data_IF_183988207552
#
_entry.id   IF_183988207552
#
_cell.length_a   1.000
_cell.length_b   1.000
_cell.length_c   1.000
_cell.angle_alpha   90.00
_cell.angle_beta   90.00
_cell.angle_gamma   90.00
#
_symmetry.space_group_name_H-M   'P 1'
#
loop_
_entity.id
_entity.type
_entity.pdbx_description
1 polymer ?
#
# COMPACT_ATOMS: atom_id res chain seq x y z
N UNK A 1 -14.82 -15.57 8.89
CA UNK A 1 -14.24 -16.07 8.17
C UNK A 1 -14.10 -14.72 7.53
N UNK A 2 -12.70 -14.29 7.48
CA UNK A 2 -12.06 -12.69 7.07
C UNK A 2 -11.08 -12.71 5.77
N UNK A 3 -11.26 -12.10 4.95
CA UNK A 3 -10.61 -11.80 3.73
C UNK A 3 -9.37 -10.63 3.56
N UNK A 4 -8.16 -10.96 3.81
CA UNK A 4 -7.35 -10.18 4.07
C UNK A 4 -7.05 -9.40 2.46
N UNK A 5 -7.60 -8.01 3.18
CA UNK A 5 -7.22 -7.09 1.44
C UNK A 5 -6.38 -6.03 1.44
N UNK A 6 -5.74 -5.94 2.11
CA UNK A 6 -4.67 -4.51 2.51
C UNK A 6 -3.53 -5.68 3.19
N UNK A 7 -2.69 -4.87 2.64
CA UNK A 7 -1.12 -5.53 3.02
C UNK A 7 -0.39 -4.22 3.46
N UNK A 8 -0.70 -3.79 4.46
CA UNK A 8 -0.40 -2.55 5.40
C UNK A 8 0.37 -3.20 6.37
N UNK A 9 1.71 -3.81 6.31
CA UNK A 9 2.44 -4.15 7.55
C UNK A 9 3.21 -3.83 7.88
N UNK A 10 2.62 -2.52 8.71
CA UNK A 10 3.43 -2.22 9.59
C UNK A 10 2.99 -2.69 10.93
N UNK A 11 4.08 -3.56 11.56
CA UNK A 11 3.51 -4.38 12.81
C UNK A 11 2.79 -4.88 12.95
N UNK A 12 3.09 -6.17 11.94
CA UNK A 12 2.46 -7.12 11.65
C UNK A 12 0.48 -7.08 11.91
N UNK A 13 0.48 -6.00 11.13
CA UNK A 13 -1.51 -5.61 11.30
C UNK A 13 -1.91 -5.36 9.88
N UNK A 14 -3.01 -6.45 10.11
CA UNK A 14 -3.47 -7.02 8.54
C UNK A 14 -4.66 -6.45 8.53
N UNK A 15 -5.57 -5.78 7.65
CA UNK A 15 -6.88 -5.43 7.50
C UNK A 15 -7.93 -6.20 6.69
N UNK A 16 -8.69 -6.50 7.15
CA UNK A 16 -9.65 -7.67 6.70
C UNK A 16 -10.85 -7.29 6.53
N UNK A 17 -11.85 -8.29 5.74
CA UNK A 17 -13.04 -8.30 5.15
C UNK A 17 -13.65 -9.29 6.33
N UNK A 18 -14.40 -9.28 6.64
CA UNK A 18 -15.99 -10.73 7.17
C UNK A 18 -16.43 -10.63 6.39
N UNK A 19 -16.48 -11.52 5.70
CA UNK A 19 -17.13 -12.61 4.98
C UNK A 19 -18.53 -13.02 5.36
N UNK A 20 -18.11 -13.70 6.36
CA UNK A 20 -19.47 -14.87 7.35
C UNK A 20 -18.95 -14.88 8.57
N UNK A 21 -19.82 -15.15 9.07
CA UNK A 21 -19.89 -15.32 10.69
C UNK A 21 -20.92 -16.12 11.21
N UNK A 22 -20.16 -16.97 12.21
CA UNK A 22 -21.46 -18.11 12.72
C UNK A 22 -22.77 -17.40 13.13
N UNK A 23 -22.57 -16.15 13.96
CA UNK A 23 -24.10 -15.59 14.33
C UNK A 23 -24.49 -15.52 13.08
N UNK A 24 -26.02 -16.15 13.09
CA UNK A 24 -26.96 -15.84 12.05
C UNK A 24 -27.55 -14.73 11.23
N UNK A 25 -26.47 -13.54 11.02
CA UNK A 25 -26.70 -12.21 10.69
C UNK A 25 -25.49 -12.24 10.15
N UNK A 26 -25.79 -11.53 8.54
CA UNK A 26 -25.19 -11.42 7.46
C UNK A 26 -24.39 -9.95 7.89
N UNK A 27 -23.19 -10.21 8.88
CA UNK A 27 -22.09 -8.90 9.44
C UNK A 27 -21.07 -8.70 8.59
N UNK A 28 -21.48 -7.46 7.50
CA UNK A 28 -20.08 -6.94 6.67
C UNK A 28 -19.56 -6.24 8.11
N UNK A 29 -18.32 -6.06 7.52
CA UNK A 29 -17.29 -5.12 8.04
C UNK A 29 -15.97 -5.40 7.86
N UNK A 30 -14.91 -4.51 8.10
CA UNK A 30 -13.66 -3.96 8.37
C UNK A 30 -13.69 -4.54 9.87
N UNK A 31 -12.03 -5.71 9.64
CA UNK A 31 -11.89 -6.12 10.55
C UNK A 31 -10.20 -5.54 10.97
N UNK A 32 -9.45 -4.87 12.04
CA UNK A 32 -8.26 -5.41 12.12
C UNK A 32 -7.32 -6.63 12.89
N UNK A 33 -6.56 -6.81 12.19
CA UNK A 33 -5.99 -8.14 12.72
C UNK A 33 -4.15 -8.51 13.01
N UNK A 34 -4.11 -8.27 14.25
CA UNK A 34 -2.78 -8.44 14.67
C UNK A 34 -2.63 -10.09 15.01
N UNK A 35 -1.60 -9.93 14.25
CA UNK A 35 -0.33 -11.19 14.49
C UNK A 35 1.20 -11.11 14.83
N UNK A 36 1.76 -11.68 15.61
CA UNK A 36 2.64 -11.99 16.47
C UNK A 36 3.96 -13.06 15.23
N UNK A 37 3.82 -14.20 14.87
CA UNK A 37 4.39 -14.54 13.76
C UNK A 37 4.17 -15.21 12.68
N UNK A 38 3.13 -15.31 12.10
CA UNK A 38 2.45 -15.13 10.97
C UNK A 38 2.49 -14.16 9.66
N UNK A 39 3.42 -14.03 8.80
CA UNK A 39 3.17 -13.48 7.74
C UNK A 39 2.11 -14.05 6.69
N UNK A 40 0.68 -13.19 6.97
CA UNK A 40 -0.04 -13.34 6.15
C UNK A 40 -0.10 -13.09 4.26
N UNK A 41 -0.47 -13.37 3.79
CA UNK A 41 -0.22 -13.21 2.52
C UNK A 41 -1.55 -12.88 2.20
N UNK A 42 -1.56 -11.58 0.74
CA UNK A 42 -2.78 -11.12 0.03
C UNK A 42 -3.95 -11.70 -0.15
N UNK A 43 -5.23 -11.77 -0.09
CA UNK A 43 -5.69 -12.59 -0.17
C UNK A 43 -6.50 -13.91 0.60
N UNK A 44 -5.60 -13.98 1.90
CA UNK A 44 -5.68 -15.04 2.39
C UNK A 44 -7.15 -14.80 3.43
N UNK A 45 -7.50 -16.35 2.96
CA UNK A 45 -8.84 -16.52 3.89
C UNK A 45 -8.84 -16.44 5.39
N UNK A 46 -9.29 -16.50 6.35
CA UNK A 46 -8.95 -16.68 7.42
C UNK A 46 -9.80 -17.36 8.34
N UNK A 47 -10.37 -18.43 9.01
CA UNK A 47 -10.74 -18.74 10.29
C UNK A 47 -10.74 -18.34 11.41
N UNK A 48 -11.35 -17.28 12.25
CA UNK A 48 -10.80 -17.12 13.34
C UNK A 48 -11.97 -17.79 14.47
N UNK A 49 -10.95 -18.10 14.91
CA UNK A 49 -12.09 -18.64 16.10
C UNK A 49 -11.77 -17.57 17.61
N UNK A 50 -11.13 -16.73 17.40
CA UNK A 50 -11.27 -15.43 18.37
C UNK A 50 -12.40 -14.56 18.93
N UNK A 51 -12.61 -14.18 20.15
CA UNK A 51 -13.08 -13.14 19.86
C UNK A 51 -12.91 -11.31 19.62
N UNK A 52 -13.67 -11.13 18.85
CA UNK A 52 -13.39 -9.56 18.07
C UNK A 52 -13.05 -8.67 19.73
N UNK A 53 -12.45 -7.71 19.95
CA UNK A 53 -12.14 -6.95 20.88
C UNK A 53 -12.86 -5.18 20.02
N UNK A 54 -13.59 -4.32 20.98
CA UNK A 54 -13.49 -3.05 20.55
C UNK A 54 -12.66 -2.08 20.96
N UNK A 55 -12.55 -0.89 20.22
CA UNK A 55 -11.50 -0.36 20.76
C UNK A 55 -12.05 0.85 21.73
N UNK A 56 -11.20 0.90 22.66
CA UNK A 56 -11.49 1.47 23.82
C UNK A 56 -11.37 2.74 23.74
N UNK A 57 -12.30 3.64 24.38
CA UNK A 57 -12.13 5.12 24.41
C UNK A 57 -10.78 5.42 25.57
N UNK A 58 -9.96 6.36 25.03
CA UNK A 58 -8.91 7.04 25.92
C UNK A 58 -8.90 7.28 26.93
N UNK A 59 -7.94 6.69 27.95
CA UNK A 59 -8.35 7.51 29.29
C UNK A 59 -7.35 8.42 29.87
N UNK A 60 -6.25 8.68 29.35
CA UNK A 60 -5.35 10.02 29.22
C UNK A 60 -5.56 11.17 28.46
N UNK A 61 -5.49 12.22 29.22
CA UNK A 61 -5.41 13.52 28.17
C UNK A 61 -4.49 13.44 27.06
N UNK A 62 -4.63 14.02 26.03
CA UNK A 62 -3.24 14.18 24.71
C UNK A 62 -3.17 12.25 24.77
N UNK A 63 -3.60 11.24 24.70
CA UNK A 63 -2.88 9.88 24.06
C UNK A 63 -4.00 9.75 22.66
N UNK A 64 -3.17 9.32 22.18
CA UNK A 64 -3.80 8.92 20.21
C UNK A 64 -5.10 7.99 20.89
N UNK A 65 -6.05 8.48 20.11
CA UNK A 65 -7.73 8.23 20.02
C UNK A 65 -7.41 7.28 18.85
N UNK A 66 -7.31 6.36 19.52
CA UNK A 66 -7.33 4.73 18.53
C UNK A 66 -8.35 4.53 18.03
N UNK A 67 -9.80 4.24 19.13
CA UNK A 67 -10.68 4.35 18.51
C UNK A 67 -11.84 5.29 17.55
N UNK A 68 -11.43 6.65 17.72
CA UNK A 68 -11.51 7.41 16.27
C UNK A 68 -11.16 7.61 15.47
N UNK A 69 -9.26 7.26 15.65
CA UNK A 69 -8.63 7.12 13.91
C UNK A 69 -9.70 5.78 13.31
N UNK A 70 -9.85 4.53 13.66
CA UNK A 70 -10.10 3.67 13.47
C UNK A 70 -11.65 3.81 12.69
N UNK A 71 -12.00 4.34 13.70
CA UNK A 71 -13.94 4.25 13.24
C UNK A 71 -13.98 5.43 12.25
N UNK A 72 -13.26 6.06 11.51
CA UNK A 72 -12.77 7.15 10.22
C UNK A 72 -12.96 6.59 9.24
N UNK A 73 -12.00 5.08 9.04
CA UNK A 73 -11.62 4.09 8.53
C UNK A 73 -13.05 2.53 8.22
N UNK A 74 -13.81 2.92 9.25
CA UNK A 74 -14.79 2.36 8.64
C UNK A 74 -14.40 0.42 9.79
N UNK A 75 -13.71 0.52 10.79
CA UNK A 75 -13.00 -0.19 11.66
C UNK A 75 -13.67 -0.29 12.83
N UNK A 76 -14.38 -1.32 13.46
CA UNK A 76 -14.58 -0.69 15.02
C UNK A 76 -14.62 -2.28 15.65
N UNK A 77 -13.73 -2.90 15.54
CA UNK A 77 -13.32 -4.14 16.18
C UNK A 77 -12.01 -4.34 15.49
N UNK A 78 -10.87 -5.06 16.40
CA UNK A 78 -9.80 -5.77 16.19
C UNK A 78 -9.90 -7.18 17.14
N UNK A 79 -8.70 -8.35 16.39
CA UNK A 79 -8.39 -9.42 16.25
C UNK A 79 -6.91 -9.81 16.76
N UNK A 80 -6.50 -10.62 18.01
CA UNK A 80 -5.43 -10.90 17.85
C UNK A 80 -5.49 -12.97 17.10
N UNK A 81 -4.90 -12.81 16.39
CA UNK A 81 -4.72 -14.35 15.54
C UNK A 81 -3.97 -15.19 16.61
N UNK A 82 -4.80 -16.31 16.47
CA UNK A 82 -4.54 -17.37 17.80
C UNK A 82 -3.30 -18.08 16.98
N UNK A 83 -2.91 -19.11 17.21
CA UNK A 83 -2.02 -20.75 16.66
C UNK A 83 -3.31 -21.55 16.22
N UNK A 84 -4.67 -21.40 16.93
CA UNK A 84 -5.53 -21.88 16.39
C UNK A 84 -6.41 -21.71 15.11
N UNK A 85 -5.99 -20.48 14.99
CA UNK A 85 -6.75 -19.87 13.89
C UNK A 85 -5.94 -19.94 12.54
N UNK A 86 -6.38 -20.88 11.67
CA UNK A 86 -6.27 -21.25 10.28
C UNK A 86 -6.29 -20.27 8.69
N UNK A 87 -5.49 -20.24 8.08
CA UNK A 87 -5.94 -20.25 6.89
C UNK A 87 -6.74 -21.07 6.19
N UNK A 88 -7.69 -21.32 5.89
CA UNK A 88 -8.70 -21.68 5.10
C UNK A 88 -8.34 -21.78 3.23
N UNK A 89 -8.01 -20.89 2.81
CA UNK A 89 -7.99 -20.42 1.58
C UNK A 89 -7.30 -19.63 1.03
N UNK A 90 -6.89 -19.33 -0.48
CA UNK A 90 -6.61 -18.03 -0.35
C UNK A 90 -7.72 -17.49 -1.86
N UNK A 91 -7.98 -16.48 -1.79
CA UNK A 91 -8.71 -15.49 -2.58
C UNK A 91 -8.13 -15.65 -3.79
N UNK A 92 -8.24 -15.79 -5.16
CA UNK A 92 -7.65 -15.24 -6.08
C UNK A 92 -7.98 -13.89 -6.24
N UNK A 93 -7.04 -13.09 -6.50
CA UNK A 93 -6.62 -11.52 -6.75
C UNK A 93 -7.00 -11.31 -8.07
N UNK A 94 -7.73 -10.21 -8.87
CA UNK A 94 -7.67 -9.53 -9.81
C UNK A 94 -6.13 -10.30 -10.55
N UNK A 95 -6.38 -10.83 -11.28
CA UNK A 95 -5.01 -11.09 -12.42
C UNK A 95 -4.12 -9.24 -12.74
N UNK A 96 -4.59 -8.54 -12.89
CA UNK A 96 -4.17 -7.47 -12.79
C UNK A 96 -3.17 -7.09 -11.63
N UNK A 97 -4.01 -7.31 -10.36
CA UNK A 97 -3.32 -6.98 -8.98
C UNK A 97 -2.06 -7.79 -8.46
N UNK A 98 -2.67 -8.91 -8.94
CA UNK A 98 -1.52 -10.08 -8.70
C UNK A 98 -0.20 -9.74 -9.85
N UNK A 99 -0.04 -9.62 -10.89
CA UNK A 99 0.79 -8.95 -12.24
C UNK A 99 1.93 -8.10 -11.24
N UNK A 100 0.56 -6.95 -11.22
CA UNK A 100 1.13 -5.33 -10.10
C UNK A 100 2.24 -5.81 -9.19
N UNK A 101 1.56 -6.67 -8.64
CA UNK A 101 2.11 -6.99 -6.72
C UNK A 101 3.72 -7.84 -7.54
N UNK A 102 3.30 -9.02 -8.35
CA UNK A 102 4.66 -9.33 -8.76
C UNK A 102 5.91 -8.62 -9.92
N UNK A 103 5.33 -7.89 -10.20
CA UNK A 103 6.13 -6.11 -10.80
C UNK A 103 6.91 -6.19 -9.50
N UNK A 104 6.44 -5.48 -9.07
CA UNK A 104 6.31 -4.95 -7.90
C UNK A 104 7.64 -5.58 -7.14
N UNK A 105 7.32 -6.83 -6.46
CA UNK A 105 7.99 -7.28 -5.94
C UNK A 105 9.62 -7.69 -6.77
N UNK A 106 9.80 -8.18 -8.10
CA UNK A 106 11.08 -8.53 -8.91
C UNK A 106 11.61 -6.70 -8.91
N UNK A 107 11.19 -5.67 -8.95
CA UNK A 107 11.78 -4.53 -8.96
C UNK A 107 11.90 -4.44 -7.16
N UNK A 108 11.58 -4.66 -6.06
CA UNK A 108 11.79 -4.86 -4.69
C UNK A 108 13.61 -5.58 -4.52
N UNK A 109 13.39 -7.05 -5.63
CA UNK A 109 14.27 -7.81 -5.60
C UNK A 109 15.52 -7.52 -6.10
N UNK A 110 15.45 -6.42 -7.07
CA UNK A 110 15.97 -5.84 -7.79
C UNK A 110 17.09 -4.75 -7.02
N UNK A 111 16.65 -3.52 -6.59
CA UNK A 111 16.75 -2.98 -5.38
C UNK A 111 17.74 -3.27 -4.07
N UNK A 112 17.14 -4.44 -3.26
CA UNK A 112 17.74 -5.33 -2.62
C UNK A 112 18.84 -5.91 -2.97
N UNK A 113 19.32 -6.23 -4.02
CA UNK A 113 20.49 -6.80 -4.59
C UNK A 113 21.83 -5.69 -4.76
N UNK A 114 21.33 -4.48 -5.30
CA UNK A 114 21.93 -3.72 -5.48
C UNK A 114 22.23 -2.36 -4.58
N UNK A 115 21.54 -2.24 -3.44
CA UNK A 115 21.69 -1.59 -2.52
C UNK A 115 22.31 -2.45 -1.14
N UNK A 116 23.59 -1.89 -0.53
CA UNK A 116 24.38 -2.84 0.05
C UNK A 116 23.72 -2.49 1.22
N UNK A 117 23.23 -1.39 1.91
CA UNK A 117 23.01 -0.52 3.26
C UNK A 117 21.54 -1.23 3.04
N UNK A 118 20.61 -1.85 3.95
CA UNK A 118 19.74 -1.84 4.42
C UNK A 118 18.72 -1.12 5.10
N UNK A 119 19.01 0.18 5.38
CA UNK A 119 18.12 1.26 5.24
C UNK A 119 18.05 2.17 4.03
N UNK A 120 19.26 2.19 3.47
CA UNK A 120 19.00 2.50 1.98
C UNK A 120 18.23 1.91 1.27
N UNK A 121 18.21 0.60 1.12
CA UNK A 121 17.21 -0.06 0.95
C UNK A 121 15.98 0.39 0.68
N UNK A 122 15.70 -0.10 2.17
CA UNK A 122 14.07 0.04 3.13
C UNK A 122 13.07 1.30 2.43
N UNK A 123 14.35 2.53 2.49
CA UNK A 123 14.04 3.86 2.41
C UNK A 123 13.50 4.60 0.30
N UNK A 124 14.25 3.55 -0.26
CA UNK A 124 14.88 3.31 -1.67
C UNK A 124 13.30 2.75 -1.92
N UNK A 125 12.91 1.67 -1.29
CA UNK A 125 11.24 0.74 -1.84
C UNK A 125 10.48 1.81 -1.55
N UNK A 126 10.40 2.11 -0.35
CA UNK A 126 9.23 3.34 0.34
C UNK A 126 9.00 4.28 -0.94
N UNK A 127 10.34 5.07 -1.44
CA UNK A 127 10.02 6.21 -1.96
C UNK A 127 9.49 5.91 -3.41
N UNK A 128 10.39 4.82 -4.03
CA UNK A 128 10.03 4.52 -5.41
C UNK A 128 8.43 3.32 -6.03
N UNK A 129 8.72 2.34 -4.86
CA UNK A 129 7.38 1.31 -4.97
C UNK A 129 6.50 1.41 -4.04
N UNK A 130 6.87 2.22 -3.13
CA UNK A 130 5.67 2.53 -1.70
C UNK A 130 5.61 1.92 -1.03
N UNK A 131 6.60 0.66 -0.92
CA UNK A 131 6.09 -0.23 -0.07
C UNK A 131 7.07 0.11 1.73
N UNK A 132 6.42 0.62 2.86
CA UNK A 132 6.88 0.78 4.02
C UNK A 132 7.93 -0.30 4.70
N UNK A 133 7.71 -1.61 4.55
CA UNK A 133 7.67 -3.09 4.94
C UNK A 133 9.18 -2.91 6.12
N UNK A 134 9.57 -2.74 7.29
CA UNK A 134 10.82 -3.18 7.70
C UNK A 134 11.67 -1.33 8.15
N UNK A 135 10.83 -0.43 7.40
CA UNK A 135 11.33 0.84 7.95
C UNK A 135 11.61 0.44 9.58
N UNK A 136 12.64 0.90 10.38
CA UNK A 136 12.81 1.39 11.53
C UNK A 136 11.80 2.47 12.32
N UNK A 137 10.82 2.29 13.06
CA UNK A 137 10.84 3.03 14.15
C UNK A 137 11.19 4.71 14.26
N UNK A 138 12.28 4.51 14.85
CA UNK A 138 13.46 5.47 14.32
C UNK A 138 13.32 6.77 13.56
N UNK A 139 13.53 5.67 11.81
CA UNK A 139 14.10 6.56 10.64
C UNK A 139 12.24 7.24 10.80
N UNK A 140 11.38 6.81 10.71
CA UNK A 140 9.81 6.64 10.79
C UNK A 140 9.43 8.10 12.12
N UNK A 141 10.19 8.51 13.14
CA UNK A 141 10.29 9.45 13.86
C UNK A 141 10.71 10.41 13.28
N UNK A 142 12.13 10.50 12.45
CA UNK A 142 13.02 11.49 12.33
C UNK A 142 12.35 12.28 11.27
N UNK A 143 11.69 11.58 10.34
CA UNK A 143 10.86 11.66 9.00
C UNK A 143 9.37 12.83 9.46
N UNK A 144 9.24 12.40 10.91
CA UNK A 144 7.64 12.63 11.44
C UNK A 144 7.96 13.90 12.50
N UNK A 145 9.33 14.20 13.04
CA UNK A 145 9.92 15.48 13.58
C UNK A 145 9.96 16.67 12.57
N UNK A 146 10.62 16.06 11.36
CA UNK A 146 10.97 17.05 10.46
C UNK A 146 9.66 17.30 9.49
N UNK A 147 8.49 17.07 9.55
CA UNK A 147 7.22 16.71 8.65
C UNK A 147 7.66 16.33 6.94
N UNK A 148 8.66 16.00 7.48
CA UNK A 148 8.65 15.05 5.85
C UNK A 148 7.83 13.66 5.64
N UNK A 149 7.07 13.00 6.64
CA UNK A 149 6.85 11.57 6.65
C UNK A 149 5.85 10.99 5.30
N UNK A 150 5.31 12.21 5.10
CA UNK A 150 4.38 12.22 3.65
C UNK A 150 5.22 11.59 2.27
N UNK A 151 6.46 12.42 2.42
CA UNK A 151 7.58 12.02 1.37
C UNK A 151 7.83 10.32 1.49
N UNK A 152 7.80 9.38 2.16
CA UNK A 152 8.18 8.56 2.42
C UNK A 152 7.42 7.20 2.12
N UNK A 153 6.13 8.01 1.51
CA UNK A 153 5.50 7.17 0.65
C UNK A 153 4.97 7.89 -0.75
N UNK A 154 5.10 6.73 -1.85
CA UNK A 154 4.73 7.47 -3.28
C UNK A 154 3.92 8.34 -3.49
N UNK A 155 4.01 9.41 -3.58
CA UNK A 155 3.19 10.49 -3.90
C UNK A 155 2.43 11.15 -5.12
N UNK A 156 2.13 12.10 -5.58
CA UNK A 156 1.97 12.42 -7.08
C UNK A 156 2.78 13.55 -6.99
N UNK A 157 3.96 13.83 -6.35
CA UNK A 157 5.19 14.60 -6.60
C UNK A 157 6.23 14.11 -6.94
N UNK A 158 6.15 12.85 -7.13
CA UNK A 158 7.12 11.61 -7.22
C UNK A 158 6.56 11.37 -9.04
N UNK A 159 5.37 11.53 -9.43
CA UNK A 159 4.97 10.86 -10.51
C UNK A 159 5.09 12.14 -11.66
N UNK A 160 4.61 13.75 -10.45
CA UNK A 160 5.35 14.76 -11.35
C UNK A 160 6.91 14.67 -12.01
N UNK A 161 7.65 14.33 -11.29
CA UNK A 161 8.79 14.72 -11.39
C UNK A 161 9.47 13.77 -12.16
N UNK A 162 9.05 12.40 -12.04
CA UNK A 162 9.34 11.13 -13.20
C UNK A 162 8.66 11.76 -15.09
N UNK A 163 7.48 12.28 -14.60
CA UNK A 163 7.04 12.56 -15.64
C UNK A 163 7.53 13.88 -16.54
N UNK A 164 8.20 15.27 -15.72
CA UNK A 164 8.76 16.47 -15.94
C UNK A 164 10.37 15.31 -16.92
N UNK A 165 10.92 14.85 -15.91
CA UNK A 165 12.46 14.34 -16.12
C UNK A 165 12.37 13.40 -17.63
N UNK A 166 11.27 12.44 -18.11
CA UNK A 166 11.04 11.53 -19.47
C UNK A 166 10.58 12.82 -20.25
N UNK A 167 9.44 13.70 -19.93
CA UNK A 167 9.13 14.41 -21.11
C UNK A 167 10.42 15.07 -21.43
N UNK A 168 11.32 15.75 -20.41
CA UNK A 168 12.51 16.48 -20.71
C UNK A 168 13.57 15.53 -21.97
N UNK A 169 13.45 14.25 -21.50
CA UNK A 169 14.50 13.37 -21.94
C UNK A 169 13.77 13.00 -23.88
N UNK A 170 12.46 13.05 -23.69
CA UNK A 170 11.63 12.92 -24.73
C UNK A 170 12.25 14.18 -25.78
N UNK A 171 11.74 15.51 -25.26
CA UNK A 171 11.89 16.60 -25.82
C UNK A 171 13.52 17.03 -26.78
N UNK A 172 14.51 16.05 -26.04
CA UNK A 172 15.30 15.69 -27.07
C UNK A 172 15.37 15.53 -28.41
N UNK A 173 14.42 14.60 -28.56
CA UNK A 173 14.17 14.01 -29.98
C UNK A 173 13.52 14.86 -30.64
N UNK A 174 13.26 15.81 -31.74
CA UNK A 174 12.69 16.26 -32.62
C UNK A 174 11.48 15.64 -33.24
N UNK A 175 10.10 15.62 -32.43
CA UNK A 175 9.14 14.79 -33.33
C UNK A 175 8.39 15.17 -34.06
N UNK A 176 8.28 16.54 -34.74
CA UNK A 176 7.86 17.07 -35.76
C UNK A 176 6.13 16.56 -35.93
N UNK A 177 6.05 16.03 -36.92
CA UNK A 177 4.35 15.50 -37.29
C UNK A 177 4.13 14.30 -35.88
N UNK A 178 5.35 13.76 -35.04
CA UNK A 178 4.76 12.77 -34.25
C UNK A 178 4.47 12.67 -32.88
N UNK A 179 4.37 14.52 -32.67
CA UNK A 179 3.57 15.00 -31.78
C UNK A 179 2.81 13.40 -30.61
N UNK A 180 2.15 13.16 -31.22
CA UNK A 180 1.09 12.38 -31.16
C UNK A 180 1.58 11.27 -30.23
N UNK A 181 2.42 10.75 -31.04
CA UNK A 181 3.36 9.41 -30.23
C UNK A 181 4.17 9.99 -29.39
N UNK A 182 4.32 11.21 -29.26
CA UNK A 182 5.32 11.09 -27.69
C UNK A 182 4.07 11.27 -26.36
N UNK A 183 3.26 11.96 -26.95
CA UNK A 183 2.35 11.84 -25.51
C UNK A 183 1.32 10.51 -25.18
N UNK A 184 1.45 9.56 -26.48
CA UNK A 184 1.09 8.09 -26.03
C UNK A 184 2.66 7.62 -25.24
N UNK A 185 3.34 7.84 -25.53
CA UNK A 185 4.47 7.22 -25.01
C UNK A 185 4.68 7.77 -23.04
N UNK A 186 4.32 8.91 -23.14
CA UNK A 186 4.44 9.73 -21.87
C UNK A 186 3.06 8.87 -20.70
N UNK A 187 1.99 9.09 -21.85
CA UNK A 187 0.86 8.16 -20.91
C UNK A 187 1.09 6.99 -20.34
N UNK A 188 1.36 6.16 -21.66
CA UNK A 188 1.73 4.88 -21.18
C UNK A 188 2.15 4.76 -20.16
N UNK A 189 3.75 5.57 -19.98
CA UNK A 189 4.46 5.45 -18.95
C UNK A 189 4.29 5.42 -17.82
N UNK A 190 3.38 6.85 -17.42
CA UNK A 190 2.87 6.91 -16.49
C UNK A 190 1.47 5.99 -16.08
N UNK A 191 1.15 5.68 -16.70
CA UNK A 191 0.21 4.46 -16.24
C UNK A 191 0.85 3.38 -16.12
N UNK A 192 1.94 2.93 -16.79
CA UNK A 192 2.93 2.01 -16.22
C UNK A 192 3.36 1.94 -14.89
N UNK A 193 3.99 2.86 -14.47
CA UNK A 193 4.47 3.15 -13.34
C UNK A 193 3.15 3.56 -12.04
N UNK A 194 2.25 3.34 -12.53
CA UNK A 194 0.84 3.19 -11.50
C UNK A 194 0.70 2.21 -10.97
N UNK A 195 0.74 1.17 -11.87
CA UNK A 195 0.52 -0.14 -12.20
C UNK A 195 1.74 -1.14 -11.52
N UNK A 196 3.13 -0.17 -11.23
CA UNK A 196 4.01 -1.13 -10.72
C UNK A 196 3.95 -0.64 -9.15
N UNK A 197 3.50 0.90 -8.83
CA UNK A 197 3.29 1.42 -7.18
C UNK A 197 1.91 0.26 -6.93
N UNK A 198 1.46 -1.06 -7.29
CA UNK A 198 0.70 -1.12 -6.74
C UNK A 198 -1.02 -0.31 -7.35
N UNK A 199 -0.71 0.26 -7.82
CA UNK A 199 -2.06 1.01 -8.11
C UNK A 199 -2.73 2.22 -7.20
N UNK A 200 -1.65 3.12 -5.88
CA UNK A 200 -2.08 3.68 -5.02
C UNK A 200 -3.16 4.49 -5.43
N UNK A 201 -3.92 5.37 -4.74
CA UNK A 201 -4.67 6.01 -4.93
C UNK A 201 -4.46 7.58 -5.36
N UNK A 202 -2.80 7.77 -4.78
CA UNK A 202 -2.77 9.44 -5.09
C UNK A 202 -1.78 8.99 -6.41
N UNK A 203 -0.77 8.55 -6.62
CA UNK A 203 -0.58 7.90 -7.73
C UNK A 203 -1.69 7.67 -9.00
N UNK A 204 -2.27 6.86 -9.00
CA UNK A 204 -3.40 7.11 -10.07
C UNK A 204 -4.19 8.41 -10.09
N UNK A 205 -4.34 9.18 -9.22
CA UNK A 205 -5.12 10.46 -9.42
C UNK A 205 -4.21 11.59 -10.44
N UNK A 206 -2.52 11.52 -9.90
CA UNK A 206 -1.50 11.87 -10.77
C UNK A 206 -1.68 11.48 -11.65
N UNK A 207 -1.57 10.12 -12.03
CA UNK A 207 -1.31 9.94 -13.66
C UNK A 207 -2.57 10.46 -14.23
N UNK A 208 -3.78 10.16 -14.43
CA UNK A 208 -5.09 11.27 -14.84
C UNK A 208 -4.88 12.33 -14.95
N UNK A 209 -4.62 12.95 -13.86
CA UNK A 209 -4.02 14.58 -13.44
C UNK A 209 -3.23 14.75 -15.44
N UNK A 210 -1.85 14.01 -15.16
CA UNK A 210 -1.14 13.78 -15.92
C UNK A 210 -1.72 14.18 -17.54
N UNK A 211 -2.28 12.67 -17.49
CA UNK A 211 -2.47 12.05 -18.82
C UNK A 211 -3.63 13.12 -20.05
N UNK A 212 -4.52 13.97 -18.74
CA UNK A 212 -5.22 15.04 -19.30
C UNK A 212 -4.35 15.97 -19.63
N UNK A 213 -3.53 16.58 -18.98
CA UNK A 213 -2.46 17.20 -19.13
C UNK A 213 -1.79 17.78 -20.69
N UNK A 214 -1.51 16.13 -21.13
CA UNK A 214 -1.02 15.98 -22.28
C UNK A 214 -1.66 16.07 -23.49
N UNK A 215 -2.95 15.69 -23.14
CA UNK A 215 -4.05 15.99 -24.06
C UNK A 215 -4.29 17.30 -24.92
#
# INVERSE_FOLDING_TARGET
>A
IVDNFSNNILNNRYLGKVIASDLQQNVQGKILIYTKDKTLTLGSILSLTSNTISFQKNRNPGEFNAQAYWNKKQVFHFVYLKTSDSVIGIKQLSYLKTNSLFIAYKFDSILKKHLLNEESYKIASALLLGSRTGISEEVIADYSKTGTIHILSVSGLHVSVIFLVLNKILSLFKWGKTQLLKSIILISFVCLYAYITGLSPSVCRSAVMISFSII
#
